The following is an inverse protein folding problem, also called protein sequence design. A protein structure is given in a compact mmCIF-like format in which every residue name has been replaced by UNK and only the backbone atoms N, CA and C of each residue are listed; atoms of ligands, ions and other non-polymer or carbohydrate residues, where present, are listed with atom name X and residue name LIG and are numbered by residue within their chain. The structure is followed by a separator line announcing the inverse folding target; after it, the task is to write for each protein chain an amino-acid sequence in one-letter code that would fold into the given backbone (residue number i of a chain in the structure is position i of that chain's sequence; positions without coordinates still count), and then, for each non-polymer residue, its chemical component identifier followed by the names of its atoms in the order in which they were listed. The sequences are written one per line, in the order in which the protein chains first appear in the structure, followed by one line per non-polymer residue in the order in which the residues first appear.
data_IF_245298419642
#
_entry.id   IF_245298419642
#
_cell.length_a   1.000
_cell.length_b   1.000
_cell.length_c   1.000
_cell.angle_alpha   90.00
_cell.angle_beta   90.00
_cell.angle_gamma   90.00
#
_symmetry.space_group_name_H-M   'P 1'
#
loop_
_entity.id
_entity.type
_entity.pdbx_description
1 polymer ?
#
# COMPACT_ATOMS: atom_id res chain seq x y z
N UNK A 1 17.84 -9.13 -6.28
CA UNK A 1 16.52 -9.72 -5.93
C UNK A 1 16.62 -10.80 -5.24
N UNK A 2 15.26 -10.58 -4.32
CA UNK A 2 15.04 -12.01 -3.81
C UNK A 2 13.59 -12.06 -3.54
N UNK A 3 13.59 -13.30 -3.55
CA UNK A 3 11.89 -13.82 -2.93
C UNK A 3 11.39 -13.76 -1.36
N UNK A 4 10.21 -13.49 -1.33
CA UNK A 4 9.62 -13.29 0.25
C UNK A 4 8.11 -14.06 -0.45
N UNK A 5 8.17 -15.12 0.51
CA UNK A 5 6.71 -16.10 0.16
C UNK A 5 5.41 -15.63 0.72
N UNK A 6 4.27 -15.87 0.93
CA UNK A 6 3.20 -15.22 1.21
C UNK A 6 3.51 -15.86 2.65
N UNK A 7 3.54 -17.24 2.57
CA UNK A 7 3.93 -17.79 3.85
C UNK A 7 4.11 -17.22 4.50
N UNK A 8 5.23 -16.26 4.85
CA UNK A 8 6.10 -15.93 5.87
C UNK A 8 5.33 -14.83 5.88
N UNK A 9 4.61 -13.75 5.20
CA UNK A 9 3.79 -12.59 5.20
C UNK A 9 2.55 -12.85 6.12
N UNK A 10 2.23 -13.81 6.04
CA UNK A 10 1.21 -14.25 6.99
C UNK A 10 1.54 -14.08 8.37
N UNK A 11 2.96 -13.88 9.17
CA UNK A 11 3.10 -13.43 10.36
C UNK A 11 4.08 -11.71 10.26
N UNK A 12 3.22 -11.14 9.65
CA UNK A 12 3.64 -9.18 9.39
C UNK A 12 2.16 -8.37 9.52
N UNK A 13 2.84 -7.64 10.04
CA UNK A 13 1.79 -6.43 10.00
C UNK A 13 1.70 -5.26 8.86
N UNK A 14 0.11 -5.28 8.47
CA UNK A 14 0.66 -4.54 7.10
C UNK A 14 -0.27 -3.29 7.30
N UNK A 15 0.46 -2.26 6.50
CA UNK A 15 0.13 -0.94 6.54
C UNK A 15 0.39 -0.08 5.38
N UNK A 16 -0.83 0.75 5.37
CA UNK A 16 -0.33 1.67 3.90
C UNK A 16 -0.13 3.19 4.93
N UNK A 17 0.47 4.59 3.91
CA UNK A 17 0.51 5.81 3.83
C UNK A 17 -0.54 6.34 2.63
N UNK A 18 -1.08 7.40 3.46
CA UNK A 18 -1.84 7.84 2.91
C UNK A 18 -1.69 9.15 2.58
N UNK A 19 -2.12 9.78 1.08
CA UNK A 19 -1.29 10.88 0.68
C UNK A 19 -0.46 11.37 -0.14
N UNK A 20 1.11 10.30 0.65
CA UNK A 20 2.07 10.03 0.38
C UNK A 20 2.12 10.75 -1.43
N UNK A 21 1.64 11.06 -1.79
CA UNK A 21 1.65 11.60 -3.52
C UNK A 21 0.61 12.33 -3.84
N UNK A 22 1.19 13.86 -4.42
CA UNK A 22 0.29 14.59 -4.31
C UNK A 22 -0.69 14.35 -5.84
N UNK A 23 -1.78 14.79 -5.22
CA UNK A 23 -2.90 14.56 -5.94
C UNK A 23 -3.62 13.30 -6.13
N UNK A 24 -3.13 12.57 -5.29
CA UNK A 24 -3.39 11.14 -5.51
C UNK A 24 -5.09 11.00 -4.73
N UNK A 25 -5.20 11.43 -3.83
CA UNK A 25 -6.30 11.27 -3.06
C UNK A 25 -8.03 12.14 -3.65
N UNK A 26 -7.17 13.31 -4.13
CA UNK A 26 -8.49 13.96 -4.84
C UNK A 26 -9.10 13.06 -6.31
N UNK A 27 -8.15 12.48 -6.76
CA UNK A 27 -8.62 11.48 -7.79
C UNK A 27 -8.75 10.00 -7.53
N UNK A 28 -8.47 9.39 -6.53
CA UNK A 28 -9.05 8.46 -6.05
C UNK A 28 -10.85 8.88 -5.11
N UNK A 29 -10.79 10.42 -4.97
CA UNK A 29 -12.24 10.80 -4.62
C UNK A 29 -12.21 10.24 -3.05
N UNK A 30 -10.74 10.41 -2.37
CA UNK A 30 -10.24 9.99 -0.78
C UNK A 30 -10.37 11.35 -0.13
N UNK A 31 -10.45 12.39 -1.02
CA UNK A 31 -9.74 13.45 -0.28
C UNK A 31 -10.81 14.48 1.16
N UNK A 32 -11.73 13.50 0.96
CA UNK A 32 -12.92 14.10 1.29
C UNK A 32 -13.18 13.14 2.77
N UNK A 33 -12.78 11.88 3.11
CA UNK A 33 -12.27 11.45 4.15
C UNK A 33 -11.25 12.69 5.15
N UNK A 34 -10.33 12.82 4.65
CA UNK A 34 -9.21 13.33 5.33
C UNK A 34 -9.05 15.05 5.77
N UNK A 35 -10.63 15.57 5.64
CA UNK A 35 -10.76 17.38 5.84
C UNK A 35 -10.76 17.41 7.43
N UNK A 36 -10.74 16.51 8.46
CA UNK A 36 -10.15 16.77 9.57
C UNK A 36 -8.95 16.32 10.10
N UNK A 37 -7.83 15.67 9.61
CA UNK A 37 -6.74 14.94 9.57
C UNK A 37 -5.74 16.44 9.10
N UNK A 38 -5.39 16.61 10.13
CA UNK A 38 -4.15 17.87 9.88
C UNK A 38 -3.05 17.15 9.71
N UNK A 39 -2.37 18.16 8.33
CA UNK A 39 -1.18 17.65 7.41
C UNK A 39 -0.59 18.64 7.16
N UNK A 40 0.85 18.98 7.66
CA UNK A 40 1.92 20.11 6.93
C UNK A 40 2.37 19.89 5.77
N UNK A 41 1.81 20.71 5.09
CA UNK A 41 2.56 21.09 3.57
C UNK A 41 1.99 20.13 2.80
N UNK A 42 3.47 19.48 2.06
CA UNK A 42 2.87 17.86 1.54
C UNK A 42 3.40 16.80 2.16
N UNK A 43 3.32 16.41 3.63
CA UNK A 43 3.07 15.71 4.44
C UNK A 43 1.79 14.12 4.29
N UNK A 44 2.48 12.63 4.32
CA UNK A 44 1.22 12.04 4.15
C UNK A 44 0.18 12.54 4.98
N UNK A 45 -1.42 12.30 5.12
CA UNK A 45 -2.32 12.38 6.00
C UNK A 45 -2.35 11.44 6.99
N UNK A 46 -1.86 10.67 7.11
CA UNK A 46 -1.19 9.49 8.09
C UNK A 46 -1.47 7.94 7.62
N UNK A 47 -1.05 7.06 8.43
CA UNK A 47 -0.96 5.72 8.26
C UNK A 47 -2.50 5.01 8.43
N UNK A 48 -2.60 3.62 8.18
CA UNK A 48 -3.86 2.74 8.03
C UNK A 48 -3.27 1.50 8.22
N UNK A 49 -3.93 0.68 8.69
CA UNK A 49 -4.00 -0.77 8.64
C UNK A 49 -4.57 -1.26 7.41
N UNK A 50 -3.86 -2.64 6.87
CA UNK A 50 -4.69 -3.27 6.11
C UNK A 50 -4.53 -4.68 6.44
N UNK A 51 -3.88 -5.46 6.96
CA UNK A 51 -3.40 -6.32 7.87
C UNK A 51 -3.17 -6.57 9.47
N UNK A 52 -3.68 -7.06 10.31
CA UNK A 52 -3.05 -7.25 11.45
C UNK A 52 -2.93 -8.91 11.82
N UNK A 53 -2.05 -9.70 11.69
CA UNK A 53 -1.83 -11.24 12.13
C UNK A 53 -2.80 -11.25 13.98
N UNK A 54 -3.45 -12.36 14.19
CA UNK A 54 -4.00 -12.73 15.00
C UNK A 54 -5.64 -12.00 15.41
N UNK A 55 -5.84 -10.71 14.22
CA UNK A 55 -6.81 -10.00 15.42
C UNK A 55 -8.19 -10.70 14.43
N UNK A 56 -9.04 -10.72 15.83
CA UNK A 56 -10.34 -11.26 15.61
C UNK A 56 -11.40 -10.13 14.81
N UNK A 57 -11.14 -9.41 13.90
CA UNK A 57 -11.56 -8.74 13.32
C UNK A 57 -11.50 -9.21 11.69
N UNK A 58 -11.95 -8.05 10.61
CA UNK A 58 -11.49 -8.28 8.92
C UNK A 58 -10.47 -8.32 8.74
N UNK A 59 -9.48 -7.18 9.71
CA UNK A 59 -8.05 -7.11 9.41
C UNK A 59 -7.35 -8.45 9.79
N UNK A 60 -7.66 -9.77 10.44
CA UNK A 60 -6.95 -10.59 10.76
C UNK A 60 -7.17 -11.29 9.04
N UNK A 61 -8.18 -11.04 8.34
CA UNK A 61 -7.86 -12.18 6.95
C UNK A 61 -6.80 -11.77 6.39
N UNK A 62 -6.20 -12.35 5.57
CA UNK A 62 -4.84 -12.49 4.90
C UNK A 62 -5.50 -11.69 3.38
N UNK A 63 -4.41 -10.59 3.57
CA UNK A 63 -5.29 -9.84 1.62
C UNK A 63 -4.74 -10.52 0.57
N UNK A 64 -2.96 -10.73 0.58
CA UNK A 64 -2.20 -10.74 -0.33
C UNK A 64 -2.30 -11.97 -1.04
N UNK A 65 -2.16 -11.21 -2.28
CA UNK A 65 -1.74 -12.32 -3.42
C UNK A 65 -1.07 -12.10 -4.28
N UNK A 66 0.10 -13.00 -5.48
CA UNK A 66 1.08 -12.76 -6.23
C UNK A 66 -0.07 -12.56 -7.65
N UNK A 67 -1.06 -12.85 -7.94
CA UNK A 67 -1.98 -13.36 -8.95
C UNK A 67 -3.06 -13.50 -9.39
N UNK A 68 -4.04 -12.55 -7.98
CA UNK A 68 -5.06 -12.68 -8.28
C UNK A 68 -5.70 -11.10 -7.21
N UNK A 69 -6.40 -10.72 -8.08
CA UNK A 69 -7.67 -9.75 -7.21
C UNK A 69 -9.18 -10.54 -6.98
N UNK A 70 -9.57 -11.31 -6.31
CA UNK A 70 -10.53 -11.72 -5.85
C UNK A 70 -12.09 -10.75 -5.31
N UNK A 71 -12.64 -10.35 -6.37
CA UNK A 71 -14.14 -9.28 -6.03
C UNK A 71 -14.49 -10.22 -4.86
N UNK A 72 -14.80 -9.25 -3.79
CA UNK A 72 -15.70 -9.53 -2.71
C UNK A 72 -16.77 -10.39 -3.57
N UNK A 73 -17.96 -10.51 -2.35
CA UNK A 73 -18.88 -11.20 -2.58
C UNK A 73 -20.51 -9.75 -2.91
N UNK A 74 -21.15 -11.01 -3.11
CA UNK A 74 -22.50 -9.39 -3.53
C UNK A 74 -22.96 -8.29 -2.40
N UNK A 75 -22.81 -7.39 -2.80
CA UNK A 75 -22.72 -5.92 -2.35
C UNK A 75 -24.18 -4.96 -2.83
N UNK A 76 -24.77 -4.23 -1.76
CA UNK A 76 -25.68 -3.49 -2.17
C UNK A 76 -24.90 -2.02 -2.80
N UNK A 77 -24.51 -2.40 -3.88
CA UNK A 77 -23.79 -1.67 -5.10
C UNK A 77 -22.92 -1.62 -5.93
N UNK A 78 -22.17 -0.77 -6.98
CA UNK A 78 -21.01 -1.20 -7.44
C UNK A 78 -20.15 -1.18 -6.84
N UNK A 79 -18.73 -1.97 -6.88
CA UNK A 79 -17.77 -2.06 -6.06
C UNK A 79 -16.47 -0.87 -6.33
N UNK A 80 -16.52 -0.65 -8.15
CA UNK A 80 -15.77 0.33 -7.93
C UNK A 80 -14.34 0.04 -7.77
N UNK A 81 -13.81 -1.09 -7.67
CA UNK A 81 -12.49 -1.56 -7.57
C UNK A 81 -11.25 -0.45 -8.56
N UNK A 82 -10.51 -0.14 -7.85
CA UNK A 82 -9.23 0.67 -8.77
C UNK A 82 -7.91 -0.24 -8.18
N UNK A 83 -6.96 -0.35 -9.34
CA UNK A 83 -5.53 -0.30 -8.66
C UNK A 83 -4.77 0.59 -8.33
N UNK A 84 -4.62 0.81 -6.95
CA UNK A 84 -3.59 1.37 -6.68
C UNK A 84 -2.19 1.12 -6.20
N UNK A 85 -1.37 1.60 -7.25
CA UNK A 85 0.01 0.85 -7.81
C UNK A 85 0.72 1.99 -6.73
N UNK A 86 1.40 0.67 -6.09
CA UNK A 86 2.44 1.41 -4.63
C UNK A 86 3.60 0.73 -5.03
N UNK A 87 5.02 1.19 -3.80
CA UNK A 87 5.53 0.50 -3.57
C UNK A 87 5.54 -0.61 -2.25
N UNK A 88 5.69 -1.55 -2.24
CA UNK A 88 5.62 -2.59 -1.01
C UNK A 88 6.97 -2.27 -0.61
N UNK A 89 7.11 -1.84 0.78
CA UNK A 89 8.56 -1.88 1.85
C UNK A 89 8.70 -2.72 2.30
N UNK A 90 9.46 -3.76 2.41
CA UNK A 90 9.74 -4.50 3.91
C UNK A 90 10.64 -4.16 4.65
N UNK A 91 10.32 -4.00 6.47
CA UNK A 91 11.30 -3.60 7.18
C UNK A 91 10.76 -4.56 8.38
N UNK A 92 12.34 -4.49 8.92
CA UNK A 92 11.86 -5.17 10.33
C UNK A 92 12.01 -4.33 11.37
N UNK A 93 10.94 -4.46 12.30
CA UNK A 93 10.76 -3.65 13.55
C UNK A 93 11.23 -3.64 14.52
N UNK A 94 12.02 -2.64 15.34
CA UNK A 94 12.93 -2.45 16.27
C UNK A 94 11.75 -1.85 17.21
N UNK A 95 11.54 -2.76 18.54
CA UNK A 95 10.61 -2.30 19.83
C UNK A 95 11.40 -1.91 21.04
N UNK A 96 11.23 -0.89 21.48
CA UNK A 96 11.46 -0.28 23.40
C UNK A 96 10.10 -0.88 23.61
N UNK A 97 9.89 -2.13 24.18
CA UNK A 97 8.56 -2.18 24.87
C UNK A 97 7.30 -2.35 24.04
N UNK A 98 6.39 -1.31 24.29
CA UNK A 98 5.09 -1.14 23.32
C UNK A 98 5.17 0.10 22.12
N UNK A 99 6.77 0.28 22.22
CA UNK A 99 6.86 1.88 21.29
C UNK A 99 7.93 1.03 20.39
N UNK A 100 7.33 1.41 19.13
CA UNK A 100 8.36 0.99 17.59
C UNK A 100 9.26 2.72 18.07
N UNK A 101 10.44 2.24 17.82
CA UNK A 101 11.89 3.33 17.47
C UNK A 101 12.20 3.08 16.10
N UNK A 102 12.74 2.13 15.24
CA UNK A 102 13.26 2.35 14.35
C UNK A 102 12.74 1.05 13.44
N UNK A 103 12.09 1.51 12.18
CA UNK A 103 12.04 0.41 10.96
C UNK A 103 13.37 0.26 10.06
N UNK A 104 13.93 -0.69 9.48
CA UNK A 104 14.81 -0.97 8.82
C UNK A 104 14.43 -2.12 7.22
N UNK A 105 14.49 -1.09 6.79
CA UNK A 105 13.90 -1.61 5.34
C UNK A 105 15.03 -2.34 4.92
N UNK A 106 14.68 -3.50 3.98
CA UNK A 106 15.65 -4.48 3.88
C UNK A 106 14.92 -5.15 2.14
N UNK A 107 13.61 -4.99 1.79
CA UNK A 107 13.17 -4.95 0.42
C UNK A 107 12.25 -4.16 0.13
N UNK A 108 12.26 -4.43 -1.17
CA UNK A 108 11.17 -3.67 -1.59
C UNK A 108 10.63 -3.77 -2.97
N UNK A 109 9.30 -4.26 -3.62
CA UNK A 109 8.68 -4.48 -4.64
C UNK A 109 7.77 -3.81 -4.85
N UNK A 110 6.55 -4.40 -5.86
CA UNK A 110 5.25 -3.76 -6.61
C UNK A 110 4.43 -4.14 -5.62
N UNK A 111 3.41 -3.24 -5.71
CA UNK A 111 2.69 -3.36 -4.48
C UNK A 111 1.13 -3.09 -5.35
N UNK A 112 -0.16 -3.55 -5.09
CA UNK A 112 -1.35 -2.90 -5.34
C UNK A 112 -2.48 -2.83 -4.26
N UNK A 113 -2.03 -1.82 -3.50
CA UNK A 113 -3.10 -0.95 -2.83
C UNK A 113 -4.38 -1.01 -3.29
N UNK A 114 -4.96 -2.25 -3.85
CA UNK A 114 -6.23 -2.36 -4.49
C UNK A 114 -7.32 -1.73 -3.47
N UNK A 115 -8.34 -1.05 -3.75
CA UNK A 115 -9.21 -0.35 -3.31
C UNK A 115 -10.62 -0.73 -3.65
N UNK A 116 -12.19 -0.75 -2.59
CA UNK A 116 -13.11 -0.22 -2.96
C UNK A 116 -13.74 0.63 -2.80
N UNK A 117 -14.17 1.42 -3.78
CA UNK A 117 -14.57 2.84 -3.26
C UNK A 117 -16.13 2.61 -2.38
N UNK A 118 -16.08 2.49 -1.70
CA UNK A 118 -16.87 2.87 -0.53
C UNK A 118 -17.55 3.59 0.32
N UNK A 119 -18.43 4.92 0.04
CA UNK A 119 -18.62 6.21 0.36
C UNK A 119 -19.11 5.79 1.81
N UNK A 120 -18.42 6.97 2.53
CA UNK A 120 -19.18 6.85 4.41
C UNK A 120 -18.50 5.59 4.83
N UNK A 121 -17.62 4.68 4.39
CA UNK A 121 -16.88 3.67 5.91
C UNK A 121 -16.45 5.08 6.52
N UNK A 122 -16.53 3.92 7.75
CA UNK A 122 -16.18 4.64 9.10
C UNK A 122 -14.15 5.16 9.23
N UNK A 123 -13.68 4.02 8.33
CA UNK A 123 -12.12 3.98 8.27
C UNK A 123 -11.57 3.45 6.86
N UNK A 124 -10.25 4.13 6.68
CA UNK A 124 -10.05 3.63 5.27
C UNK A 124 -9.99 2.38 5.02
N UNK A 125 -9.10 1.59 6.04
CA UNK A 125 -9.15 0.14 6.20
C UNK A 125 -10.72 -0.93 5.52
N UNK A 126 -11.54 -0.18 6.02
CA UNK A 126 -12.83 -1.13 5.06
C UNK A 126 -12.86 -1.01 3.97
N UNK A 127 -12.50 -0.44 2.91
CA UNK A 127 -12.03 -0.20 1.58
C UNK A 127 -10.57 -1.42 1.33
N UNK A 128 -9.80 -1.33 1.78
CA UNK A 128 -8.35 -2.15 2.09
C UNK A 128 -8.62 -3.31 2.01
N UNK A 129 -9.39 -4.22 2.65
CA UNK A 129 -9.37 -5.31 3.73
C UNK A 129 -10.59 -5.93 3.43
N UNK A 130 -10.90 -6.65 2.18
CA UNK A 130 -12.67 -7.26 1.80
C UNK A 130 -12.40 -8.82 1.70
N UNK A 131 -10.74 -9.58 2.10
CA UNK A 131 -11.04 -11.00 2.28
C UNK A 131 -9.62 -11.24 1.85
N UNK A 132 -9.30 -12.62 1.43
CA UNK A 132 -8.00 -13.26 0.50
C UNK A 132 -8.23 -12.70 -0.64
N UNK A 133 -7.00 -12.16 -1.39
CA UNK A 133 -6.31 -11.38 -2.70
C UNK A 133 -7.41 -10.21 -2.74
N UNK A 134 -7.62 -9.33 -1.65
CA UNK A 134 -7.91 -8.03 -1.90
C UNK A 134 -6.88 -6.88 -2.12
N UNK A 135 -5.74 -7.37 -2.19
CA UNK A 135 -4.54 -6.23 -2.33
C UNK A 135 -3.61 -7.23 -3.10
N UNK A 136 -2.53 -7.01 -3.61
CA UNK A 136 -1.32 -7.94 -4.35
C UNK A 136 0.18 -6.97 -3.66
N UNK A 137 1.20 -8.05 -4.21
CA UNK A 137 2.24 -7.91 -3.17
C UNK A 137 3.11 -8.94 -4.98
N UNK A 138 4.59 -8.41 -5.29
CA UNK A 138 5.37 -8.58 -6.30
C UNK A 138 5.98 -10.33 -5.39
N UNK A 139 5.44 -11.47 -6.02
CA UNK A 139 6.89 -12.26 -4.99
C UNK A 139 8.17 -12.10 -5.50
N UNK A 140 8.63 -11.08 -6.36
CA UNK A 140 10.26 -11.02 -6.17
C UNK A 140 10.48 -9.52 -5.60
N UNK A 141 11.61 -9.30 -4.93
CA UNK A 141 11.55 -7.69 -4.56
C UNK A 141 13.15 -7.37 -4.86
N UNK A 142 13.49 -6.06 -4.78
CA UNK A 142 14.78 -5.57 -5.16
C UNK A 142 15.20 -5.75 -3.23
N UNK A 143 16.50 -6.10 -2.98
CA UNK A 143 17.23 -5.98 -2.25
C UNK A 143 17.82 -4.94 -1.56
N UNK A 144 17.62 -4.22 -0.81
CA UNK A 144 17.93 -3.04 -0.44
C UNK A 144 18.11 -2.73 0.88
N UNK A 145 19.34 -1.86 1.07
CA UNK A 145 20.01 -1.24 2.83
C UNK A 145 19.19 -0.24 3.09
N UNK A 146 18.57 0.82 2.40
CA UNK A 146 17.54 1.52 2.97
C UNK A 146 17.31 2.36 1.84
N UNK A 147 16.65 3.72 2.36
CA UNK A 147 15.93 4.38 1.03
C UNK A 147 16.64 5.79 0.84
N UNK A 148 18.00 5.78 1.42
CA UNK A 148 18.93 7.13 0.63
C UNK A 148 18.37 7.20 -0.86
N UNK A 149 17.98 8.79 -1.11
CA UNK A 149 17.68 9.29 -2.47
C UNK A 149 18.51 9.22 -3.45
N UNK A 150 20.07 9.13 -3.05
CA UNK A 150 21.32 8.70 -4.32
C UNK A 150 21.84 7.57 -3.66
N UNK A 151 21.14 6.61 -2.87
CA UNK A 151 21.35 5.23 -2.65
C UNK A 151 20.24 3.89 -4.04
N UNK A 152 20.40 2.36 -2.87
CA UNK A 152 20.14 1.83 -3.77
C UNK A 152 18.57 1.78 -4.37
N UNK A 153 18.36 2.42 -4.49
CA UNK A 153 16.47 3.04 -4.73
C UNK A 153 16.45 3.91 -5.88
N UNK A 154 17.60 4.98 -6.19
CA UNK A 154 17.41 6.08 -6.73
C UNK A 154 17.52 6.44 -8.30
N UNK A 155 17.53 5.10 -8.86
CA UNK A 155 17.06 4.56 -10.30
C UNK A 155 15.81 4.13 -10.69
N UNK A 156 14.94 4.12 -9.09
CA UNK A 156 13.82 2.63 -9.78
C UNK A 156 12.09 3.77 -9.57
N UNK A 157 11.75 2.99 -10.51
CA UNK A 157 10.59 3.31 -11.33
C UNK A 157 9.37 2.71 -11.05
N UNK A 158 7.73 3.23 -10.44
CA UNK A 158 7.13 2.22 -10.31
C UNK A 158 5.92 2.85 -11.95
N UNK A 159 5.04 1.70 -12.61
CA UNK A 159 4.73 1.62 -13.79
C UNK A 159 3.49 0.97 -13.11
N UNK A 160 2.37 0.86 -13.70
CA UNK A 160 0.86 0.39 -13.45
C UNK A 160 -0.08 0.42 -15.13
N UNK A 161 -0.29 -0.84 -15.61
CA UNK A 161 -0.86 -1.07 -16.36
C UNK A 161 -1.94 -1.85 -16.30
N UNK A 162 -3.50 -1.39 -16.73
CA UNK A 162 -4.38 -2.39 -16.68
C UNK A 162 -4.76 -2.97 -18.26
N UNK A 163 -4.56 -4.64 -18.42
CA UNK A 163 -4.86 -5.25 -19.01
C UNK A 163 -6.66 -5.87 -19.53
N UNK A 164 -7.09 -5.05 -20.45
CA UNK A 164 -8.46 -5.72 -20.63
C UNK A 164 -8.94 -5.76 -21.85
N UNK A 165 -9.81 -7.18 -22.45
CA UNK A 165 -10.28 -7.32 -23.38
C UNK A 165 -8.93 -7.79 -23.79
N UNK A 166 -7.84 -7.72 -24.23
CA UNK A 166 -6.65 -8.20 -25.09
C UNK A 166 -5.75 -6.72 -25.41
N UNK A 167 -6.05 -5.79 -24.60
CA UNK A 167 -5.13 -4.61 -24.80
C UNK A 167 -4.75 -4.09 -23.80
N UNK A 168 -3.48 -3.76 -23.70
CA UNK A 168 -2.82 -3.19 -22.72
C UNK A 168 -2.82 -1.98 -22.36
N UNK A 169 -3.23 -1.05 -21.51
CA UNK A 169 -3.36 0.78 -21.34
C UNK A 169 -2.58 0.94 -20.06
N UNK A 170 -2.07 2.04 -19.88
CA UNK A 170 -1.55 3.09 -19.21
C UNK A 170 -2.65 3.26 -18.14
N UNK A 171 -2.34 2.91 -17.17
CA UNK A 171 -3.19 3.13 -15.69
C UNK A 171 -2.97 3.96 -14.71
N UNK A 172 -1.76 3.79 -14.05
CA UNK A 172 -0.98 4.75 -13.61
C UNK A 172 0.32 5.90 -13.98
N UNK A 173 0.36 6.65 -13.97
CA UNK A 173 1.72 7.62 -14.43
C UNK A 173 3.25 6.84 -14.09
N UNK A 174 3.54 6.66 -14.63
CA UNK A 174 5.40 6.60 -14.82
C UNK A 174 6.01 7.85 -14.33
N UNK A 175 6.36 6.69 -12.68
CA UNK A 175 7.07 7.92 -11.74
C UNK A 175 8.02 7.13 -10.72
N UNK A 176 9.28 8.32 -10.56
CA UNK A 176 10.30 8.00 -10.05
C UNK A 176 9.88 7.60 -8.43
N UNK A 177 10.41 6.77 -7.84
CA UNK A 177 10.25 6.23 -6.30
C UNK A 177 11.09 7.51 -5.95
N UNK A 178 11.92 8.27 -5.68
CA UNK A 178 11.86 9.40 -5.19
C UNK A 178 11.39 10.94 -5.25
N UNK A 179 10.12 10.28 -5.99
CA UNK A 179 9.04 11.58 -6.56
C UNK A 179 8.37 11.48 -5.67
N UNK A 180 8.25 10.68 -4.29
CA UNK A 180 7.24 10.70 -3.40
C UNK A 180 7.43 11.94 -2.36
N UNK A 181 6.17 12.12 -1.85
CA UNK A 181 6.32 13.28 -0.99
C UNK A 181 7.27 13.43 0.57
N UNK A 182 6.90 12.25 0.86
CA UNK A 182 8.45 12.03 1.96
C UNK A 182 8.93 10.38 1.50
N UNK A 183 10.24 10.41 1.48
CA UNK A 183 10.96 9.26 1.09
C UNK A 183 11.99 9.35 1.62
N UNK A 184 12.56 8.22 1.82
CA UNK A 184 14.17 8.14 2.54
C UNK A 184 13.99 8.18 4.02
N UNK A 185 14.95 8.77 4.74
CA UNK A 185 14.77 8.28 6.70
C UNK A 185 13.47 9.73 6.93
N UNK A 186 13.13 11.14 6.15
CA UNK A 186 11.86 11.97 5.86
C UNK A 186 10.81 10.71 6.20
N UNK A 187 10.12 9.75 5.36
CA UNK A 187 9.63 9.05 5.46
C UNK A 187 9.23 7.71 6.67
N UNK A 188 9.62 7.53 6.88
CA UNK A 188 10.74 6.21 8.13
C UNK A 188 10.82 6.87 9.54
N UNK A 189 11.28 7.78 9.69
CA UNK A 189 11.14 8.75 10.73
C UNK A 189 9.48 9.10 11.09
N UNK A 190 8.60 9.66 9.72
CA UNK A 190 7.33 9.76 10.14
C UNK A 190 6.93 8.69 10.25
N UNK A 191 7.07 7.70 9.88
CA UNK A 191 6.02 6.35 10.15
C UNK A 191 5.91 6.19 11.73
N UNK A 192 7.71 5.87 11.78
CA UNK A 192 7.83 6.10 13.73
C UNK A 192 6.80 6.98 14.25
N UNK A 193 6.76 7.91 14.22
CA UNK A 193 6.59 9.48 14.78
C UNK A 193 4.71 8.90 14.81
N UNK A 194 4.45 8.51 13.71
CA UNK A 194 2.86 8.12 13.33
C UNK A 194 2.42 6.54 14.32
N UNK A 195 3.54 5.97 14.37
CA UNK A 195 2.94 4.95 15.31
C UNK A 195 3.36 5.35 16.46
N UNK A 196 3.78 6.24 16.74
CA UNK A 196 3.71 6.38 18.57
C UNK A 196 3.01 6.97 18.84
N UNK A 197 2.13 7.91 17.74
CA UNK A 197 1.11 9.19 18.31
C UNK A 197 -0.03 9.44 17.41
N UNK A 198 -0.20 8.43 16.64
CA UNK A 198 -1.40 8.73 15.52
C UNK A 198 -2.73 7.93 16.15
N UNK A 199 -3.42 8.44 16.59
CA UNK A 199 -4.61 7.63 17.36
C UNK A 199 -6.18 7.58 16.42
N UNK A 200 -6.89 6.58 16.98
CA UNK A 200 -8.46 6.62 16.20
C UNK A 200 -8.82 7.22 16.66
N UNK A 201 -10.14 7.51 16.34
CA UNK A 201 -11.61 8.18 17.09
C UNK A 201 -12.55 8.02 15.72
N UNK A 202 -13.98 8.26 16.27
CA UNK A 202 -14.73 8.22 15.54
C UNK A 202 -14.63 9.41 14.27
N UNK A 203 -13.64 10.35 14.53
CA UNK A 203 -14.03 11.47 13.61
C UNK A 203 -12.92 11.28 12.38
N UNK A 204 -12.18 10.50 12.61
CA UNK A 204 -11.06 10.16 11.58
C UNK A 204 -10.73 8.98 10.30
N UNK A 205 -10.79 8.76 9.76
CA UNK A 205 -10.97 7.41 9.12
C UNK A 205 -9.52 6.60 9.16
N UNK A 206 -8.37 7.21 10.39
CA UNK A 206 -7.23 6.42 10.53
C UNK A 206 -8.22 5.80 11.93
N UNK A 207 -7.09 4.47 12.32
CA UNK A 207 -6.66 3.83 13.34
C UNK A 207 -6.21 4.10 14.07
N UNK A 208 -5.63 3.35 15.08
CA UNK A 208 -4.24 3.31 15.70
C UNK A 208 -3.49 2.35 15.65
N UNK A 209 -2.81 2.59 14.37
CA UNK A 209 -1.59 1.33 14.06
C UNK A 209 -0.52 0.79 15.08
N UNK A 210 0.26 1.60 15.63
CA UNK A 210 1.08 1.29 16.99
C UNK A 210 0.02 0.32 17.62
N UNK A 211 -0.98 0.82 18.56
CA UNK A 211 -1.92 -0.18 19.16
C UNK A 211 -2.12 -1.47 18.84
N UNK A 212 -2.20 -1.37 17.03
CA UNK A 212 -2.74 -2.92 16.20
C UNK A 212 -2.09 -3.27 16.36
N UNK A 213 -0.17 -3.00 16.20
CA UNK A 213 0.97 -3.69 16.21
C UNK A 213 1.10 -4.62 17.52
N UNK A 214 1.21 -3.88 19.11
CA UNK A 214 1.22 -4.21 19.82
C UNK A 214 0.23 -5.29 20.21
N UNK A 215 -0.93 -5.46 19.96
CA UNK A 215 -2.15 -6.06 19.58
C UNK A 215 -1.84 -7.02 18.99
N UNK A 216 -1.44 -6.88 17.97
CA UNK A 216 -0.69 -8.31 17.40
C UNK A 216 0.66 -8.98 18.18
N UNK A 217 0.90 -8.99 18.66
CA UNK A 217 2.00 -9.55 19.59
C UNK A 217 3.43 -9.05 19.07
N UNK A 218 3.75 -7.53 19.00
CA UNK A 218 4.70 -7.06 18.55
C UNK A 218 5.67 -7.48 17.09
N UNK A 219 4.98 -7.59 16.02
CA UNK A 219 5.51 -8.37 15.18
C UNK A 219 7.07 -7.78 14.75
N UNK A 220 7.99 -8.75 14.45
CA UNK A 220 9.34 -8.81 13.86
C UNK A 220 9.57 -7.67 12.64
N UNK A 221 8.68 -8.28 11.90
CA UNK A 221 8.16 -7.42 10.23
C UNK A 221 7.29 -6.71 9.92
N UNK A 222 7.06 -5.94 9.14
CA UNK A 222 6.27 -5.67 8.61
C UNK A 222 6.05 -4.81 7.02
N UNK A 223 5.26 -4.51 6.66
CA UNK A 223 5.22 -4.64 4.80
C UNK A 223 4.48 -3.34 4.94
N UNK A 224 4.73 -2.67 3.96
CA UNK A 224 4.20 -0.94 4.06
C UNK A 224 3.97 -0.33 2.52
N UNK A 225 2.79 -0.36 2.54
CA UNK A 225 2.29 0.23 0.80
C UNK A 225 2.67 1.94 1.08
N UNK A 226 3.91 2.25 0.28
CA UNK A 226 4.06 3.83 0.93
C UNK A 226 3.47 4.77 0.16
N UNK A 227 1.99 4.60 -0.65
CA UNK A 227 1.38 5.57 -1.15
C UNK A 227 0.96 5.09 -2.75
N UNK A 228 -0.06 5.10 -3.05
CA UNK A 228 -0.27 5.42 -4.36
C UNK A 228 0.41 6.30 -5.50
N UNK A 229 0.50 6.04 -6.79
CA UNK A 229 0.91 7.52 -7.09
C UNK A 229 -0.09 7.55 -8.40
N UNK A 230 0.00 8.54 -9.26
CA UNK A 230 -0.99 9.38 -9.64
C UNK A 230 -2.13 8.28 -11.10
N UNK A 231 -3.37 8.38 -11.16
CA UNK A 231 -3.62 7.55 -12.30
C UNK A 231 -3.52 8.47 -13.23
N UNK A 232 -3.64 7.96 -14.92
CA UNK A 232 -3.39 8.48 -15.97
C UNK A 232 -5.24 8.88 -16.09
N UNK A 233 -5.56 9.82 -17.26
CA UNK A 233 -7.15 9.99 -17.08
C UNK A 233 -7.77 9.21 -17.64
N UNK A 234 -7.09 7.85 -17.77
CA UNK A 234 -7.96 6.18 -18.05
C UNK A 234 -8.24 5.80 -16.54
N UNK A 235 -7.10 5.47 -15.97
CA UNK A 235 -6.99 5.11 -14.88
C UNK A 235 -7.49 5.96 -13.66
N UNK A 236 -8.24 6.80 -13.62
CA UNK A 236 -9.25 7.59 -12.55
C UNK A 236 -10.16 7.51 -13.02
N UNK A 237 -10.92 7.55 -14.52
CA UNK A 237 -12.10 6.67 -14.88
C UNK A 237 -12.63 5.17 -14.90
N UNK A 238 -11.94 4.30 -14.60
CA UNK A 238 -12.00 2.94 -14.72
C UNK A 238 -12.07 2.25 -13.68
N UNK A 239 -12.66 1.12 -13.50
CA UNK A 239 -12.97 0.19 -12.30
C UNK A 239 -12.07 -0.99 -13.05
N UNK A 240 -11.97 -1.72 -12.33
CA UNK A 240 -11.58 -3.05 -12.48
C UNK A 240 -12.98 -3.89 -12.65
N UNK A 241 -12.87 -5.19 -13.73
CA UNK A 241 -13.92 -5.99 -13.99
C UNK A 241 -13.63 -6.83 -14.01
N UNK A 242 -14.22 -8.36 -13.59
CA UNK A 242 -13.91 -9.57 -14.01
C UNK A 242 -13.16 -9.91 -15.15
N UNK A 243 -12.49 -10.72 -15.34
CA UNK A 243 -10.94 -10.89 -16.46
C UNK A 243 -10.61 -9.86 -16.99
N UNK A 244 -10.55 -8.52 -16.18
CA UNK A 244 -9.28 -7.96 -16.21
C UNK A 244 -7.77 -8.29 -15.69
N UNK A 245 -6.46 -7.68 -16.18
CA UNK A 245 -5.51 -7.87 -15.43
C UNK A 245 -5.10 -6.64 -14.55
N UNK A 246 -4.38 -6.30 -13.33
CA UNK A 246 -3.99 -5.21 -12.56
C UNK A 246 -2.41 -5.71 -12.86
N UNK A 247 -1.43 -4.38 -13.03
CA UNK A 247 -0.39 -4.56 -13.75
C UNK A 247 0.40 -3.86 -12.64
N UNK A 248 1.13 -4.06 -11.60
CA UNK A 248 2.22 -3.16 -11.45
C UNK A 248 3.30 -3.72 -11.16
N UNK A 249 4.48 -2.66 -11.41
CA UNK A 249 5.67 -3.19 -12.01
C UNK A 249 6.95 -1.84 -11.12
N UNK A 250 7.36 -2.39 -10.26
CA UNK A 250 9.05 -1.29 -9.56
C UNK A 250 9.60 -2.09 -10.58
N UNK A 251 10.38 -0.85 -11.50
CA UNK A 251 11.49 -1.38 -12.24
C UNK A 251 13.31 -0.24 -12.22
N UNK A 252 14.11 -0.73 -12.73
CA UNK A 252 15.12 -0.43 -12.75
C UNK A 252 15.78 0.58 -13.93
N UNK A 253 15.60 1.87 -14.16
CA UNK A 253 16.71 2.37 -15.35
C UNK A 253 18.12 2.50 -15.13
N UNK A 254 18.58 1.49 -14.74
CA UNK A 254 20.03 1.47 -14.32
C UNK A 254 20.60 -0.15 -14.93
N UNK A 255 19.31 -0.78 -14.77
CA UNK A 255 19.72 -2.17 -14.84
C UNK A 255 18.54 -3.04 -15.26
N UNK A 256 18.51 -4.44 -16.02
CA UNK A 256 17.23 -4.85 -16.57
C UNK A 256 16.42 -5.92 -14.99
N UNK A 257 16.33 -5.06 -13.96
CA UNK A 257 15.79 -5.68 -12.80
C UNK A 257 14.29 -4.92 -12.44
N UNK A 258 13.95 -6.07 -12.20
CA UNK A 258 12.36 -5.66 -12.45
C UNK A 258 11.39 -6.50 -11.47
N UNK A 259 10.40 -6.20 -10.32
CA UNK A 259 9.28 -6.89 -9.77
C UNK A 259 8.20 -6.17 -10.53
N UNK A 260 7.56 -7.28 -10.96
CA UNK A 260 6.04 -7.39 -11.28
C UNK A 260 5.07 -7.93 -10.39
N UNK A 261 3.86 -7.23 -10.22
CA UNK A 261 2.81 -7.74 -9.89
C UNK A 261 1.69 -7.91 -10.65
N UNK A 262 1.16 -9.12 -11.25
CA UNK A 262 -0.05 -8.96 -12.14
C UNK A 262 -0.90 -9.79 -11.93
N UNK A 263 -2.10 -9.49 -11.81
CA UNK A 263 -3.33 -10.30 -10.73
C UNK A 263 -3.89 -9.80 -11.68
N UNK A 264 -4.90 -11.06 -12.24
CA UNK A 264 -6.16 -11.25 -12.30
C UNK A 264 -7.19 -11.10 -12.06
N UNK A 265 -8.24 -10.52 -12.62
CA UNK A 265 -9.85 -10.28 -11.27
C UNK A 265 -10.58 -11.39 -11.62
N UNK A 266 -10.99 -11.45 -10.60
CA UNK A 266 -11.63 -12.95 -10.51
C UNK A 266 -12.96 -12.44 -9.99
#
# INVERSE_FOLDING_TARGET
MIEISLSEMRNWFGFGVAGNFAGHLEQAGEAVDFVNVASDGTAPKGIFPWYAPGSDTFLGEFPLSNDAVVLPGETDGPLNLQIEPEVALACRVVWQGDTVVTLQPFALGAFNDCSIRRPGAPKISHKKNWGPASKGVSAQFFDISDLTPDGPTATLRLVCYLHSNGEEHEYGVDSPLIGYSYYGEVLLDWIVERLANQKGSPDTPLEDVGALMVASGHPENVLIGIGATRYTPLGESTFLKKGDEAIVRVYDTASDAAAELRQKVE
#
